data_IF_348601887085
#
_entry.id   IF_348601887085
#
_cell.length_a   1.000
_cell.length_b   1.000
_cell.length_c   1.000
_cell.angle_alpha   90.00
_cell.angle_beta   90.00
_cell.angle_gamma   90.00
#
_symmetry.space_group_name_H-M   'P 1'
#
loop_
_entity.id
_entity.type
_entity.pdbx_description
1 polymer ?
#
# COMPACT_ATOMS: atom_id res chain seq x y z
N UNK A 1 -3.38 -14.71 -25.38
CA UNK A 1 -3.80 -13.73 -26.80
C UNK A 1 -4.40 -12.25 -26.12
N UNK A 2 -4.18 -11.44 -25.16
CA UNK A 2 -4.69 -9.67 -24.72
C UNK A 2 -6.02 -9.44 -26.25
N UNK A 3 -6.90 -9.18 -25.53
CA UNK A 3 -7.93 -8.36 -26.46
C UNK A 3 -7.56 -7.64 -27.00
N UNK A 4 -7.87 -7.77 -28.90
CA UNK A 4 -7.20 -6.21 -29.29
C UNK A 4 -8.26 -5.13 -28.60
N UNK A 5 -7.91 -3.87 -28.73
CA UNK A 5 -8.64 -2.76 -28.88
C UNK A 5 -9.44 -2.86 -29.85
N UNK A 6 -10.81 -2.26 -29.39
CA UNK A 6 -11.77 -1.92 -30.99
C UNK A 6 -11.14 -1.35 -31.85
N UNK A 7 -11.29 -1.32 -33.31
CA UNK A 7 -10.90 -1.44 -34.71
C UNK A 7 -11.81 -0.21 -34.74
N UNK A 8 -12.69 0.19 -34.42
CA UNK A 8 -13.38 1.48 -34.45
C UNK A 8 -13.33 2.83 -33.97
N UNK A 9 -12.50 3.55 -33.76
CA UNK A 9 -12.32 4.98 -33.72
C UNK A 9 -13.57 5.48 -34.62
N UNK A 10 -14.70 5.44 -33.87
CA UNK A 10 -15.88 5.93 -34.83
C UNK A 10 -16.58 7.02 -33.88
N UNK A 11 -15.58 8.13 -33.91
CA UNK A 11 -16.51 9.59 -33.63
C UNK A 11 -17.61 9.36 -34.01
N UNK A 12 -18.32 10.07 -33.36
CA UNK A 12 -20.07 10.06 -33.88
C UNK A 12 -20.07 10.51 -35.27
N UNK A 13 -20.46 10.53 -36.62
CA UNK A 13 -20.41 11.79 -37.33
C UNK A 13 -21.80 12.00 -37.02
N UNK A 14 -21.93 13.30 -37.53
CA UNK A 14 -23.44 13.98 -37.61
C UNK A 14 -23.98 13.77 -38.47
N UNK A 15 -25.11 13.09 -37.98
CA UNK A 15 -26.30 12.94 -39.02
C UNK A 15 -27.83 12.49 -37.65
N UNK A 16 -28.01 13.95 -38.00
CA UNK A 16 -29.06 14.67 -37.80
C UNK A 16 -30.42 14.05 -37.43
N UNK A 17 -30.12 14.27 -35.94
CA UNK A 17 -31.84 13.32 -35.01
C UNK A 17 -32.08 14.18 -33.79
N UNK A 18 -33.30 15.43 -34.42
CA UNK A 18 -33.42 16.07 -33.10
C UNK A 18 -33.71 16.26 -31.87
N UNK A 19 -32.96 16.86 -31.18
CA UNK A 19 -33.05 17.24 -29.65
C UNK A 19 -33.08 16.35 -28.57
N UNK A 20 -32.27 15.86 -28.19
CA UNK A 20 -32.28 15.91 -26.53
C UNK A 20 -30.55 14.74 -27.00
N UNK A 21 -29.98 15.50 -26.79
CA UNK A 21 -28.60 14.92 -26.26
C UNK A 21 -28.66 14.20 -24.44
N UNK A 22 -29.17 12.73 -24.83
CA UNK A 22 -29.54 11.55 -23.85
C UNK A 22 -28.02 11.89 -23.42
N UNK A 23 -27.70 12.34 -22.26
CA UNK A 23 -26.15 12.05 -21.44
C UNK A 23 -26.14 10.88 -20.53
N UNK A 24 -25.92 10.16 -21.38
CA UNK A 24 -25.83 8.79 -21.05
C UNK A 24 -24.35 8.10 -21.19
N UNK A 25 -23.62 8.44 -20.22
CA UNK A 25 -22.09 8.26 -19.50
C UNK A 25 -23.24 7.35 -18.58
N UNK A 26 -23.44 6.07 -18.26
CA UNK A 26 -23.72 5.08 -17.56
C UNK A 26 -22.42 5.65 -15.90
N UNK A 27 -23.47 5.94 -14.98
CA UNK A 27 -22.83 6.31 -14.23
C UNK A 27 -21.75 5.41 -12.82
N UNK A 28 -21.99 4.42 -13.77
CA UNK A 28 -20.77 2.98 -13.26
C UNK A 28 -19.29 3.34 -14.26
N UNK A 29 -19.69 3.39 -15.27
CA UNK A 29 -18.24 3.72 -16.76
C UNK A 29 -17.81 4.63 -16.25
N UNK A 30 -18.06 5.72 -15.32
CA UNK A 30 -17.71 7.01 -15.37
C UNK A 30 -16.69 6.96 -13.98
N UNK A 31 -17.23 6.17 -12.77
CA UNK A 31 -17.27 5.80 -11.41
C UNK A 31 -15.61 4.80 -12.07
N UNK A 32 -15.53 3.97 -13.06
CA UNK A 32 -14.42 3.03 -13.44
C UNK A 32 -13.50 4.08 -14.20
N UNK A 33 -13.91 5.12 -15.12
CA UNK A 33 -13.03 5.70 -15.45
C UNK A 33 -12.10 6.87 -14.43
N UNK A 34 -12.96 7.59 -13.77
CA UNK A 34 -12.40 8.39 -12.51
C UNK A 34 -11.52 7.56 -11.53
N UNK A 35 -11.31 6.48 -11.08
CA UNK A 35 -10.37 5.24 -10.90
C UNK A 35 -9.47 4.61 -11.29
N UNK A 36 -9.75 4.28 -12.84
CA UNK A 36 -8.12 4.31 -13.69
C UNK A 36 -7.35 5.73 -13.67
N UNK A 37 -7.84 6.70 -14.37
CA UNK A 37 -7.34 7.91 -13.82
C UNK A 37 -6.56 8.14 -12.48
N UNK A 38 -7.11 7.86 -11.39
CA UNK A 38 -6.69 7.94 -9.81
C UNK A 38 -5.51 7.38 -10.28
N UNK A 39 -5.59 5.45 -10.21
CA UNK A 39 -4.53 4.20 -10.32
C UNK A 39 -3.35 4.71 -11.39
N UNK A 40 -3.40 5.64 -12.50
CA UNK A 40 -2.30 5.72 -13.39
C UNK A 40 -1.62 6.80 -12.67
N UNK A 41 -2.63 7.80 -11.95
CA UNK A 41 -1.39 9.11 -11.78
C UNK A 41 -0.96 8.30 -10.27
N UNK A 42 -1.36 7.79 -9.30
CA UNK A 42 -0.72 6.92 -8.31
C UNK A 42 0.45 6.01 -8.51
N UNK A 43 0.31 5.36 -10.00
CA UNK A 43 1.36 4.57 -10.20
C UNK A 43 2.70 5.33 -10.77
N UNK A 44 2.13 6.44 -11.24
CA UNK A 44 3.35 7.17 -11.72
C UNK A 44 4.24 7.90 -10.21
N UNK A 45 3.12 8.64 -9.45
CA UNK A 45 3.89 8.82 -8.24
C UNK A 45 4.76 7.86 -7.42
N UNK A 46 3.94 6.54 -7.17
CA UNK A 46 4.74 5.53 -6.68
C UNK A 46 6.35 4.95 -7.25
N UNK A 47 6.11 5.18 -8.50
CA UNK A 47 7.41 4.44 -9.40
C UNK A 47 8.69 5.68 -9.30
N UNK A 48 7.70 6.90 -9.03
CA UNK A 48 8.93 8.38 -8.80
C UNK A 48 9.76 7.89 -7.64
N UNK A 49 8.60 7.82 -6.14
CA UNK A 49 8.92 7.31 -4.78
C UNK A 49 9.86 6.22 -5.36
N UNK A 50 9.87 5.11 -6.12
CA UNK A 50 10.57 3.80 -6.05
C UNK A 50 11.86 3.96 -6.05
N UNK A 51 12.02 4.69 -7.80
CA UNK A 51 13.20 5.30 -8.20
C UNK A 51 14.22 6.34 -7.80
N UNK A 52 13.49 7.08 -6.63
CA UNK A 52 14.24 8.04 -5.71
C UNK A 52 14.89 7.56 -4.36
N UNK A 53 13.88 6.97 -3.82
CA UNK A 53 13.97 6.69 -2.33
C UNK A 53 14.94 4.76 -2.71
N UNK A 54 14.34 4.06 -3.81
CA UNK A 54 15.19 2.68 -3.42
C UNK A 54 16.59 2.51 -4.36
N UNK A 55 16.52 3.89 -5.02
CA UNK A 55 18.27 4.27 -5.94
C UNK A 55 19.58 3.16 -5.61
N UNK A 56 19.81 3.62 -4.42
CA UNK A 56 20.95 2.88 -3.25
C UNK A 56 20.71 2.19 -2.53
N UNK A 57 19.55 1.13 -2.64
CA UNK A 57 19.36 -0.08 -2.00
C UNK A 57 18.93 0.34 -0.57
N UNK A 58 19.14 -0.34 0.48
CA UNK A 58 19.31 -0.33 1.72
C UNK A 58 20.80 0.35 2.20
N UNK A 59 21.39 0.53 1.92
CA UNK A 59 22.37 1.05 1.95
C UNK A 59 22.56 2.44 2.22
N UNK A 60 21.75 3.19 1.02
CA UNK A 60 21.81 4.38 0.95
C UNK A 60 20.76 5.20 1.86
N UNK A 61 19.75 4.22 2.24
CA UNK A 61 18.83 4.95 3.41
C UNK A 61 20.10 4.79 4.60
N UNK A 62 20.67 4.15 4.72
CA UNK A 62 21.90 4.89 5.85
C UNK A 62 22.84 5.99 5.67
N UNK A 63 23.11 5.78 4.35
CA UNK A 63 24.40 6.82 4.06
C UNK A 63 23.64 8.12 3.63
N UNK A 64 22.62 8.37 3.39
CA UNK A 64 21.67 9.84 3.41
C UNK A 64 20.60 9.76 3.99
N UNK A 65 19.88 9.40 5.24
CA UNK A 65 19.24 9.40 6.14
C UNK A 65 18.27 10.86 5.97
N UNK A 66 19.22 11.93 6.03
CA UNK A 66 18.68 13.21 5.77
C UNK A 66 17.74 14.00 4.38
N UNK A 67 18.57 13.60 3.09
CA UNK A 67 17.21 13.57 2.16
C UNK A 67 16.14 12.44 1.71
N UNK A 68 16.82 11.03 2.65
CA UNK A 68 15.40 10.30 2.87
C UNK A 68 14.09 11.10 3.03
N UNK A 69 14.39 12.12 4.73
CA UNK A 69 13.47 12.53 5.17
C UNK A 69 13.02 13.76 4.25
N UNK A 70 14.01 14.55 3.43
CA UNK A 70 13.19 15.41 2.11
C UNK A 70 12.08 14.71 1.50
N UNK A 71 12.53 13.72 0.94
CA UNK A 71 12.06 13.12 -0.28
C UNK A 71 10.72 12.61 0.50
N UNK A 72 10.24 12.01 1.32
CA UNK A 72 9.28 11.37 2.31
C UNK A 72 8.46 12.57 2.69
N UNK A 73 9.14 14.11 2.84
CA UNK A 73 8.36 14.61 3.12
C UNK A 73 7.48 15.41 1.75
N UNK A 74 8.44 15.51 0.41
CA UNK A 74 7.47 15.84 -0.38
C UNK A 74 7.05 14.58 -1.37
N UNK A 75 6.87 13.21 -0.49
CA UNK A 75 5.99 12.72 -1.31
C UNK A 75 4.83 12.26 -0.65
N UNK A 76 5.13 12.95 0.85
CA UNK A 76 3.76 12.77 1.43
C UNK A 76 3.10 13.88 1.03
N UNK A 77 3.33 15.21 0.86
CA UNK A 77 2.48 16.06 0.40
C UNK A 77 1.71 15.89 -0.80
N UNK A 78 2.56 14.54 -1.95
CA UNK A 78 2.20 14.55 -3.35
C UNK A 78 0.67 13.22 -2.92
N UNK A 79 1.12 12.82 -2.40
CA UNK A 79 0.31 11.68 -1.76
C UNK A 79 -1.25 12.73 -1.39
N UNK A 80 -0.92 13.36 -0.17
CA UNK A 80 -1.86 14.26 -0.20
C UNK A 80 -2.43 15.26 -0.99
N UNK A 81 -1.92 15.80 -1.84
CA UNK A 81 -2.54 16.35 -3.33
C UNK A 81 -3.21 15.46 -4.33
N UNK A 82 -2.68 14.10 -4.52
CA UNK A 82 -3.22 13.56 -5.21
C UNK A 82 -4.68 12.89 -4.76
N UNK A 83 -4.64 12.43 -3.35
CA UNK A 83 -5.75 12.14 -2.72
C UNK A 83 -7.17 13.30 -2.50
N UNK A 84 -6.54 14.77 -2.51
CA UNK A 84 -7.52 15.82 -2.68
C UNK A 84 -8.30 16.12 -4.39
N UNK A 85 -7.65 15.22 -5.38
CA UNK A 85 -8.13 15.52 -6.09
C UNK A 85 -9.10 14.22 -6.85
N UNK A 86 -9.22 13.06 -5.84
CA UNK A 86 -10.11 12.13 -6.25
C UNK A 86 -11.74 12.35 -6.14
N UNK A 87 -12.37 12.17 -7.45
CA UNK A 87 -13.32 12.54 -7.37
C UNK A 87 -14.57 11.99 -6.11
N UNK A 88 -15.47 12.49 -5.84
CA UNK A 88 -16.50 12.82 -4.65
C UNK A 88 -16.81 11.16 -4.87
N UNK A 89 -17.53 10.87 -6.02
CA UNK A 89 -18.04 9.54 -6.50
C UNK A 89 -16.87 8.22 -6.08
N UNK A 90 -15.81 8.26 -6.30
CA UNK A 90 -14.67 7.85 -5.60
C UNK A 90 -14.61 7.67 -4.44
N UNK A 91 -14.86 8.41 -3.80
CA UNK A 91 -14.12 9.13 -2.19
C UNK A 91 -14.36 8.24 -1.15
N UNK A 92 -13.07 7.63 -0.70
CA UNK A 92 -13.05 6.28 0.29
C UNK A 92 -14.02 7.21 1.67
N UNK A 93 -13.58 8.40 1.72
CA UNK A 93 -14.18 9.33 2.95
C UNK A 93 -16.40 8.98 2.96
N UNK A 94 -16.37 8.51 1.55
CA UNK A 94 -17.64 8.73 1.28
C UNK A 94 -18.51 6.49 1.46
N UNK A 95 -16.94 6.18 1.18
CA UNK A 95 -17.12 4.63 0.98
C UNK A 95 -17.58 3.88 2.54
N UNK A 96 -18.15 4.19 3.59
CA UNK A 96 -18.45 3.99 4.97
C UNK A 96 -19.67 3.57 4.77
N UNK A 97 -20.53 3.56 3.60
CA UNK A 97 -21.83 4.40 3.61
C UNK A 97 -22.53 3.17 2.50
N UNK A 98 -21.46 2.70 1.40
CA UNK A 98 -21.96 2.56 0.26
C UNK A 98 -20.86 1.33 -0.20
N UNK A 99 -20.99 0.32 -0.41
CA UNK A 99 -20.09 -1.09 -0.23
C UNK A 99 -19.02 -0.06 -1.45
N UNK A 100 -18.52 0.43 -1.65
CA UNK A 100 -17.20 1.07 -2.85
C UNK A 100 -16.05 0.39 -2.59
N UNK A 101 -15.86 -0.92 -3.62
CA UNK A 101 -14.59 -1.34 -3.38
C UNK A 101 -13.11 -0.44 -4.05
N UNK A 102 -14.18 0.40 -5.24
CA UNK A 102 -12.42 0.76 -6.24
C UNK A 102 -12.74 2.76 -4.91
N UNK A 103 -13.62 3.00 -3.96
CA UNK A 103 -12.74 3.83 -3.28
C UNK A 103 -11.96 3.18 -2.24
N UNK A 104 -12.70 1.90 -2.01
CA UNK A 104 -11.45 1.11 -0.47
C UNK A 104 -10.20 0.51 -1.75
N UNK A 105 -10.22 0.35 -2.27
CA UNK A 105 -8.65 0.59 -3.37
C UNK A 105 -7.99 1.61 -3.16
N UNK A 106 -8.43 2.48 -3.52
CA UNK A 106 -7.91 4.02 -3.25
C UNK A 106 -7.00 4.41 -2.38
N UNK A 107 -8.06 4.04 -0.88
CA UNK A 107 -7.54 4.06 0.38
C UNK A 107 -6.45 2.96 0.53
N UNK A 108 -6.28 1.93 0.24
CA UNK A 108 -5.43 0.61 0.19
C UNK A 108 -3.99 1.65 -0.33
N UNK A 109 -4.11 2.42 -1.65
CA UNK A 109 -3.12 3.03 -2.44
C UNK A 109 -2.39 3.75 -1.53
N UNK A 110 -2.91 4.47 -1.21
CA UNK A 110 -2.63 5.87 -0.04
C UNK A 110 -1.68 4.92 1.17
N UNK A 111 -2.45 4.24 1.74
CA UNK A 111 -1.55 3.87 2.98
C UNK A 111 -0.46 3.00 2.49
N UNK A 112 -0.66 2.41 1.57
CA UNK A 112 0.48 1.31 0.81
C UNK A 112 2.10 2.23 0.40
N UNK A 113 1.75 3.12 -0.05
CA UNK A 113 2.61 4.75 -0.51
C UNK A 113 3.10 5.54 0.81
N UNK A 114 2.42 5.50 1.75
CA UNK A 114 3.03 6.23 2.91
C UNK A 114 3.82 4.88 3.32
N UNK A 115 3.21 3.73 3.47
CA UNK A 115 4.07 2.72 4.36
C UNK A 115 5.65 2.42 3.81
N UNK A 116 5.04 2.74 2.66
CA UNK A 116 6.77 2.06 1.42
C UNK A 116 7.85 3.29 1.80
N UNK A 117 7.54 4.79 2.02
CA UNK A 117 8.02 6.10 2.00
C UNK A 117 8.64 5.77 3.28
N UNK A 118 7.77 5.30 4.41
CA UNK A 118 8.51 5.00 6.02
C UNK A 118 9.45 3.92 6.08
N UNK A 119 9.86 3.01 5.35
CA UNK A 119 10.23 2.09 5.78
C UNK A 119 11.87 2.41 5.59
N UNK A 120 12.53 3.03 5.18
CA UNK A 120 14.06 3.92 4.83
C UNK A 120 14.69 3.99 6.46
N UNK A 121 13.38 4.80 7.06
CA UNK A 121 13.21 4.87 9.03
C UNK A 121 13.32 3.90 9.72
N UNK A 122 12.75 3.15 9.09
CA UNK A 122 12.79 1.76 10.15
C UNK A 122 13.67 1.23 10.09
N UNK A 123 14.16 0.86 8.40
CA UNK A 123 15.71 0.09 8.48
C UNK A 123 16.95 0.81 8.89
N UNK A 124 16.74 1.89 9.05
CA UNK A 124 17.57 3.12 9.94
C UNK A 124 17.49 2.93 11.32
N UNK A 125 16.56 2.90 12.20
CA UNK A 125 16.47 2.53 13.80
C UNK A 125 16.79 1.42 13.48
N UNK A 126 16.89 0.23 12.91
CA UNK A 126 17.02 -0.93 13.32
C UNK A 126 18.37 -1.68 13.20
N UNK A 127 19.42 -0.42 11.99
CA UNK A 127 20.51 -1.10 12.07
C UNK A 127 21.49 0.09 12.52
N UNK A 128 21.46 0.92 12.35
CA UNK A 128 22.34 2.21 13.15
C UNK A 128 22.31 2.44 14.91
N UNK A 129 23.64 3.08 15.23
CA UNK A 129 23.48 3.28 16.72
C UNK A 129 22.32 4.21 17.30
N UNK A 130 22.11 3.92 18.63
CA UNK A 130 20.89 4.95 19.37
C UNK A 130 22.11 6.00 19.15
N UNK A 131 23.22 6.49 19.42
CA UNK A 131 23.91 7.38 19.82
C UNK A 131 24.48 8.33 18.26
N UNK A 132 23.48 7.71 17.28
CA UNK A 132 23.90 8.71 16.30
C UNK A 132 23.10 10.08 15.99
N UNK A 133 23.51 10.91 15.46
CA UNK A 133 22.82 12.57 15.69
C UNK A 133 21.61 12.58 14.52
N UNK A 134 21.55 11.24 13.80
CA UNK A 134 19.83 11.53 13.27
C UNK A 134 18.77 10.43 13.46
N UNK A 135 19.29 9.74 14.62
CA UNK A 135 18.59 8.70 15.73
C UNK A 135 17.13 8.96 15.38
N UNK A 136 17.44 10.14 16.44
CA UNK A 136 15.79 10.67 17.42
C UNK A 136 15.02 11.35 16.32
N UNK A 137 15.42 11.83 15.45
CA UNK A 137 14.83 12.70 14.04
C UNK A 137 13.96 11.41 13.09
N UNK A 138 14.53 10.00 13.09
CA UNK A 138 14.44 8.87 12.37
C UNK A 138 13.20 8.21 13.26
N UNK A 139 13.62 8.35 14.46
CA UNK A 139 12.33 7.50 15.11
C UNK A 139 10.64 7.67 15.26
N UNK A 140 10.89 8.82 14.68
CA UNK A 140 9.03 8.90 14.64
C UNK A 140 8.63 8.19 13.53
N UNK A 141 9.35 8.58 12.58
CA UNK A 141 9.26 8.39 11.17
C UNK A 141 9.23 6.81 10.62
N UNK A 142 9.97 5.87 11.97
CA UNK A 142 10.07 4.67 11.91
C UNK A 142 8.94 4.18 12.76
N UNK A 143 8.27 4.93 13.49
CA UNK A 143 7.14 4.09 14.34
C UNK A 143 5.81 4.64 13.38
N UNK A 144 5.87 5.54 12.46
CA UNK A 144 4.65 5.82 11.69
C UNK A 144 4.72 4.69 10.52
N UNK A 145 5.93 4.00 9.82
CA UNK A 145 5.84 3.22 9.24
C UNK A 145 5.03 2.23 10.25
N UNK A 146 5.57 1.47 11.01
CA UNK A 146 4.64 0.19 12.00
C UNK A 146 3.08 0.60 11.99
N UNK A 147 2.96 1.57 12.43
CA UNK A 147 1.42 1.95 12.36
C UNK A 147 0.87 1.98 11.05
N UNK A 148 1.69 2.35 9.87
CA UNK A 148 1.09 2.03 9.12
C UNK A 148 0.75 0.37 8.71
N UNK A 149 1.75 -0.38 9.01
CA UNK A 149 1.90 -2.05 8.56
C UNK A 149 0.39 -2.32 9.70
N UNK A 150 0.10 -1.45 10.61
CA UNK A 150 -0.99 -2.23 11.48
C UNK A 150 -2.59 -1.81 11.05
N UNK A 151 -2.25 -0.86 10.54
CA UNK A 151 -3.55 0.03 9.85
C UNK A 151 -4.13 -0.94 8.73
N UNK A 152 -2.62 -1.41 7.88
CA UNK A 152 -3.32 -1.69 6.33
C UNK A 152 -3.76 -3.24 6.82
N UNK A 153 -2.88 -3.63 8.04
CA UNK A 153 -3.37 -5.36 8.51
C UNK A 153 -4.49 -5.10 8.44
N UNK A 154 -5.29 -4.69 9.56
CA UNK A 154 -6.42 -4.54 9.65
C UNK A 154 -7.92 -3.77 8.63
N UNK A 155 -7.39 -3.84 7.80
CA UNK A 155 -8.13 -3.38 6.37
C UNK A 155 -8.16 -4.74 5.58
N UNK A 156 -7.40 -5.58 5.46
CA UNK A 156 -6.99 -6.31 4.94
C UNK A 156 -8.04 -7.78 4.98
N UNK A 157 -9.29 -7.22 6.53
CA UNK A 157 -9.60 -8.98 6.53
C UNK A 157 -11.02 -8.36 5.37
N UNK A 158 -11.74 -9.70 5.13
CA UNK A 158 -12.92 -10.07 4.55
C UNK A 158 -13.30 -10.23 2.78
N UNK A 159 -12.05 -10.79 2.16
CA UNK A 159 -12.21 -10.73 0.52
C UNK A 159 -12.48 -12.41 0.09
N UNK A 160 -13.27 -11.99 -0.40
CA UNK A 160 -13.46 -13.27 -1.73
C UNK A 160 -12.09 -13.32 -2.17
N UNK A 161 -12.14 -14.29 -3.12
CA UNK A 161 -10.83 -14.16 -4.35
C UNK A 161 -10.88 -13.26 -5.33
N UNK A 162 -10.10 -12.61 -5.80
CA UNK A 162 -10.29 -11.83 -6.81
C UNK A 162 -8.77 -11.40 -7.63
N UNK A 163 -8.77 -10.56 -8.25
CA UNK A 163 -7.80 -10.73 -9.10
C UNK A 163 -6.78 -10.04 -8.42
N UNK A 164 -6.59 -9.13 -7.30
CA UNK A 164 -5.72 -8.95 -6.42
C UNK A 164 -5.00 -9.58 -5.14
N UNK A 165 -5.88 -10.65 -5.03
CA UNK A 165 -5.50 -11.76 -4.10
C UNK A 165 -4.18 -12.35 -3.81
N UNK A 166 -3.30 -12.52 -4.86
CA UNK A 166 -2.00 -12.79 -4.68
C UNK A 166 -1.18 -11.59 -4.01
N UNK A 167 -1.36 -10.31 -4.83
CA UNK A 167 -0.74 -9.07 -4.04
C UNK A 167 -1.25 -8.85 -3.02
N UNK A 168 -2.14 -8.95 -2.41
CA UNK A 168 -2.85 -8.55 -0.68
C UNK A 168 -2.15 -9.70 0.02
N UNK A 169 -2.12 -11.06 -0.19
CA UNK A 169 -1.07 -12.05 0.54
C UNK A 169 -0.08 -11.77 0.44
N UNK A 170 1.10 -11.56 -0.35
CA UNK A 170 2.27 -11.08 -0.40
C UNK A 170 2.61 -9.90 0.36
N UNK A 171 1.65 -8.52 0.56
CA UNK A 171 1.66 -7.26 1.16
C UNK A 171 1.68 -7.57 2.43
N UNK A 172 0.45 -8.57 3.41
CA UNK A 172 0.03 -8.96 4.53
C UNK A 172 1.57 -9.58 5.28
N UNK A 173 2.17 -10.46 4.38
CA UNK A 173 3.68 -10.87 4.72
C UNK A 173 4.79 -10.36 4.74
N UNK A 174 4.82 -9.24 3.84
CA UNK A 174 5.81 -8.10 3.90
C UNK A 174 5.46 -7.21 5.40
N UNK A 175 4.43 -6.60 5.42
CA UNK A 175 4.26 -6.37 6.59
C UNK A 175 4.25 -6.59 8.04
N UNK A 176 3.94 -8.38 7.92
CA UNK A 176 4.31 -9.04 9.06
C UNK A 176 5.50 -8.99 9.80
N UNK A 177 6.12 -9.27 8.47
CA UNK A 177 7.67 -9.43 8.43
C UNK A 177 8.43 -8.02 9.07
N UNK A 178 7.95 -6.97 8.47
CA UNK A 178 8.38 -5.72 9.26
C UNK A 178 8.27 -5.37 10.89
N UNK A 179 6.96 -6.04 11.14
CA UNK A 179 6.81 -5.89 13.19
C UNK A 179 7.14 -6.96 13.59
N UNK A 180 7.31 -7.86 12.97
CA UNK A 180 8.34 -8.69 13.46
C UNK A 180 10.00 -8.97 13.71
N UNK A 181 10.43 -7.68 12.80
CA UNK A 181 11.59 -7.37 12.28
C UNK A 181 12.12 -6.51 13.17
N UNK A 182 11.47 -5.40 13.84
CA UNK A 182 10.87 -4.69 14.78
C UNK A 182 10.85 -4.86 16.46
N UNK A 183 9.89 -6.10 16.55
CA UNK A 183 9.83 -6.75 17.49
C UNK A 183 11.24 -7.44 17.89
N UNK A 184 11.26 -8.31 17.05
CA UNK A 184 13.26 -8.98 17.38
C UNK A 184 14.55 -8.08 17.92
N UNK A 185 14.07 -6.86 17.19
CA UNK A 185 15.29 -6.00 17.28
C UNK A 185 15.28 -5.49 19.06
N UNK A 186 14.09 -5.11 19.46
CA UNK A 186 13.83 -4.02 20.98
C UNK A 186 14.07 -3.33 20.51
N UNK A 187 14.45 -2.59 19.33
CA UNK A 187 15.10 -1.19 19.42
C UNK A 187 13.93 0.31 19.15
N UNK A 188 12.66 -0.41 18.93
CA UNK A 188 11.66 0.47 18.84
C UNK A 188 10.55 0.16 19.17
N UNK A 189 9.51 0.73 19.57
CA UNK A 189 8.51 0.63 20.58
C UNK A 189 6.90 0.15 19.20
N UNK A 190 6.54 -1.19 19.62
CA UNK A 190 5.34 -1.43 18.54
C UNK A 190 4.49 -0.79 18.64
N UNK A 191 3.82 -0.67 17.72
CA UNK A 191 2.24 0.14 18.01
C UNK A 191 0.79 -0.80 18.64
N UNK A 192 0.02 0.05 19.16
CA UNK A 192 -1.16 -1.07 19.66
C UNK A 192 -1.40 -1.96 18.69
N UNK A 193 -2.16 -3.14 18.69
CA UNK A 193 -2.71 -4.26 18.20
C UNK A 193 -1.79 -4.58 16.76
N UNK A 194 -0.49 -4.57 17.24
CA UNK A 194 0.39 -5.17 16.43
C UNK A 194 0.24 -6.95 16.36
N UNK A 195 0.11 -7.36 17.57
CA UNK A 195 -0.47 -9.03 17.77
C UNK A 195 -1.59 -9.17 16.63
N UNK A 196 -2.68 -8.46 16.89
CA UNK A 196 -3.31 -8.62 16.46
C UNK A 196 -3.55 -8.75 15.13
N UNK A 197 -2.94 -7.49 14.41
CA UNK A 197 -1.91 -7.44 12.93
C UNK A 197 -1.56 -9.04 12.80
N UNK A 198 -0.73 -8.88 13.25
CA UNK A 198 -0.04 -10.35 13.40
C UNK A 198 -1.05 -11.52 12.77
N UNK A 199 -1.67 -11.82 13.96
CA UNK A 199 -2.60 -12.84 13.79
C UNK A 199 -3.74 -13.00 11.89
N UNK A 200 -3.92 -11.91 12.16
CA UNK A 200 -4.41 -10.94 10.42
C UNK A 200 -3.66 -11.78 9.52
N UNK A 201 -2.33 -11.17 9.64
CA UNK A 201 -1.50 -11.66 8.68
C UNK A 201 -0.92 -13.16 8.30
N UNK A 202 -1.51 -13.87 8.79
CA UNK A 202 -1.31 -15.12 8.95
C UNK A 202 -2.31 -16.05 8.97
N UNK A 203 -3.75 -15.66 9.32
CA UNK A 203 -4.77 -16.18 8.60
C UNK A 203 -5.42 -15.93 7.06
N UNK A 204 -4.06 -14.45 6.69
CA UNK A 204 -4.95 -14.24 5.32
C UNK A 204 -3.65 -15.03 4.52
N UNK A 205 -2.64 -15.56 5.00
CA UNK A 205 -1.36 -16.26 4.55
C UNK A 205 -2.10 -17.64 4.14
N UNK A 206 -2.24 -18.12 5.77
CA UNK A 206 -3.34 -19.64 5.60
C UNK A 206 -4.46 -20.00 4.76
N UNK A 207 -5.11 -19.08 4.30
CA UNK A 207 -6.20 -18.74 3.67
C UNK A 207 -5.77 -19.07 2.03
N UNK A 208 -4.59 -18.63 1.94
CA UNK A 208 -4.42 -18.60 0.36
C UNK A 208 -3.37 -19.22 -0.33
N UNK A 209 -2.21 -19.91 0.62
CA UNK A 209 -0.94 -20.70 0.67
C UNK A 209 -0.98 -21.62 -0.59
N UNK A 210 -2.42 -22.23 -0.33
CA UNK A 210 -2.42 -23.28 -1.41
C UNK A 210 -2.34 -22.75 -2.77
N UNK A 211 -2.78 -21.97 -3.28
CA UNK A 211 -3.04 -20.78 -4.51
C UNK A 211 -1.70 -20.75 -5.61
N UNK A 212 -0.55 -20.11 -4.73
CA UNK A 212 0.61 -20.68 -5.63
C UNK A 212 1.60 -20.47 -4.48
N UNK A 213 3.13 -21.42 -5.30
CA UNK A 213 3.83 -21.94 -4.10
C UNK A 213 5.10 -21.27 -3.42
N UNK A 214 4.94 -19.62 -4.12
CA UNK A 214 5.75 -18.51 -2.98
C UNK A 214 4.75 -18.18 -2.01
N UNK A 215 3.72 -18.08 -2.19
CA UNK A 215 2.55 -18.36 -0.75
C UNK A 215 2.63 -19.21 0.12
N UNK A 216 2.66 -20.88 -0.51
CA UNK A 216 3.20 -22.18 0.17
C UNK A 216 4.36 -21.50 1.20
N UNK A 217 5.66 -21.46 0.41
CA UNK A 217 6.67 -20.74 1.01
C UNK A 217 6.82 -19.68 2.08
N UNK A 218 5.83 -18.73 1.95
CA UNK A 218 5.66 -17.62 2.62
C UNK A 218 5.28 -17.69 3.68
N UNK A 219 4.09 -18.81 4.10
CA UNK A 219 3.06 -19.25 4.88
C UNK A 219 4.45 -20.23 6.11
N UNK A 220 5.13 -21.10 5.18
CA UNK A 220 6.23 -21.75 5.98
C UNK A 220 7.42 -20.55 6.97
N UNK A 221 7.77 -20.03 6.08
CA UNK A 221 8.95 -19.00 6.64
C UNK A 221 8.38 -18.51 7.59
N UNK A 222 6.42 -17.48 7.48
CA UNK A 222 6.46 -16.22 8.44
C UNK A 222 5.85 -17.39 9.46
N UNK A 223 5.32 -18.59 9.50
CA UNK A 223 5.12 -19.83 10.72
C UNK A 223 6.89 -19.31 11.97
N UNK A 224 7.78 -20.22 10.73
CA UNK A 224 9.29 -20.55 11.74
C UNK A 224 9.58 -18.98 12.46
N UNK A 225 9.56 -17.78 11.83
CA UNK A 225 10.36 -16.58 12.25
C UNK A 225 9.08 -16.13 13.77
N UNK A 226 7.56 -16.33 13.47
CA UNK A 226 6.62 -16.21 14.28
C UNK A 226 6.80 -17.08 16.10
N UNK A 227 7.44 -18.48 15.22
CA UNK A 227 7.48 -19.50 16.67
C UNK A 227 9.06 -19.15 17.39
N UNK A 228 9.87 -18.03 16.26
CA UNK A 228 11.47 -18.06 17.20
C UNK A 228 10.84 -16.73 18.18
N UNK A 229 10.09 -15.80 17.71
CA UNK A 229 9.36 -14.32 18.32
C UNK A 229 9.44 -14.46 19.41
N UNK A 230 7.80 -15.54 19.31
CA UNK A 230 7.10 -15.51 20.66
C UNK A 230 7.89 -16.26 21.85
N UNK A 231 9.21 -16.88 21.80
CA UNK A 231 10.41 -17.36 22.72
C UNK A 231 10.83 -16.46 23.38
N UNK A 232 10.65 -15.25 22.90
CA UNK A 232 11.49 -13.94 23.57
C UNK A 232 10.90 -12.92 23.99
N UNK A 233 9.56 -13.08 23.54
CA UNK A 233 8.54 -11.83 23.88
C UNK A 233 7.71 -12.21 24.99
#
# INVERSE_FOLDING_TARGET
MFPSPPTELTSPSAYDRGDTLDDDIVPEEEKSWFYYLAEISYRRMMNRAMAVMARSGEHGWSDNICKAMEHCKEFNEQIDLWYSHIPPQIDPKNAVHTNNELAQFLRNRELSCREWIHRPFLFYILHQSPEDEHYGRAMPLAQRCLELCVEHLFRTYGHNRHHGTWYIARSCVTKALVLLAAAKSGRIPLPPGWKDALEIARWTINRWSGEAPDLEWAQRMLEDILGEVEKHV
#
